data_IF_599650088744
#
_entry.id   IF_599650088744
#
_cell.length_a   1.000
_cell.length_b   1.000
_cell.length_c   1.000
_cell.angle_alpha   90.00
_cell.angle_beta   90.00
_cell.angle_gamma   90.00
#
_symmetry.space_group_name_H-M   'P 1'
#
loop_
_entity.id
_entity.type
_entity.pdbx_description
1 polymer ?
#
# COMPACT_ATOMS: atom_id res chain seq x y z
N UNK A 1 9.35 -10.95 -4.13
CA UNK A 1 9.80 -10.51 -5.56
C UNK A 1 10.56 -9.18 -5.36
N UNK A 2 10.93 -8.89 -6.57
CA UNK A 2 11.39 -7.16 -6.41
C UNK A 2 10.37 -6.21 -7.17
N UNK A 3 9.97 -5.04 -6.34
CA UNK A 3 9.03 -3.99 -6.76
C UNK A 3 9.08 -4.02 -8.73
N UNK A 4 9.56 -4.09 -9.25
CA UNK A 4 9.73 -3.81 -10.80
C UNK A 4 9.08 -5.21 -11.51
N UNK A 5 9.32 -6.23 -11.16
CA UNK A 5 8.71 -7.17 -11.62
C UNK A 5 7.24 -7.74 -10.99
N UNK A 6 7.02 -7.33 -9.60
CA UNK A 6 5.02 -6.79 -9.28
C UNK A 6 4.47 -6.13 -10.40
N UNK A 7 5.11 -4.86 -10.35
CA UNK A 7 4.52 -3.71 -10.95
C UNK A 7 4.34 -4.13 -12.52
N UNK A 8 5.41 -4.84 -13.65
CA UNK A 8 5.41 -6.01 -14.63
C UNK A 8 3.91 -6.69 -14.61
N UNK A 9 4.12 -7.36 -13.48
CA UNK A 9 2.82 -8.20 -13.36
C UNK A 9 1.60 -7.54 -13.69
N UNK A 10 1.40 -6.34 -12.54
CA UNK A 10 0.62 -5.55 -12.76
C UNK A 10 0.24 -5.02 -13.87
N UNK A 11 0.78 -4.44 -14.47
CA UNK A 11 0.45 -3.94 -15.99
C UNK A 11 0.13 -4.77 -16.76
N UNK A 12 0.55 -6.20 -16.94
CA UNK A 12 -0.48 -7.51 -17.58
C UNK A 12 -1.82 -7.75 -17.19
N UNK A 13 -1.69 -7.52 -15.92
CA UNK A 13 -3.50 -7.73 -15.52
C UNK A 13 -4.19 -6.75 -15.69
N UNK A 14 -3.70 -5.24 -15.23
CA UNK A 14 -4.99 -4.21 -15.23
C UNK A 14 -4.75 -2.93 -17.02
N UNK A 15 -3.07 -3.56 -17.28
CA UNK A 15 -3.10 -2.41 -18.50
C UNK A 15 -2.07 -1.37 -17.94
N UNK A 16 -1.54 -0.41 -19.18
CA UNK A 16 -0.91 0.62 -18.36
C UNK A 16 0.40 0.12 -18.48
N UNK A 17 1.53 0.77 -18.34
CA UNK A 17 2.82 0.62 -18.07
C UNK A 17 3.17 0.60 -16.93
N UNK A 18 4.30 -0.58 -16.11
CA UNK A 18 5.04 -0.94 -15.35
C UNK A 18 4.99 0.33 -14.51
N UNK A 19 5.63 1.20 -14.97
CA UNK A 19 5.59 2.83 -13.96
C UNK A 19 4.41 3.04 -13.25
N UNK A 20 3.45 2.77 -13.32
CA UNK A 20 2.00 3.46 -13.35
C UNK A 20 1.76 2.59 -11.67
N UNK A 21 2.28 1.43 -11.64
CA UNK A 21 1.97 0.57 -10.15
C UNK A 21 3.38 0.56 -8.93
N UNK A 22 4.27 0.87 -10.36
CA UNK A 22 5.93 0.83 -9.37
C UNK A 22 5.65 1.54 -7.65
N UNK A 23 5.57 2.98 -7.86
CA UNK A 23 4.77 3.34 -6.23
C UNK A 23 4.71 2.60 -5.20
N UNK A 24 3.44 1.81 -6.15
CA UNK A 24 3.06 1.61 -5.10
C UNK A 24 3.66 0.04 -4.31
N UNK A 25 4.40 -0.45 -5.52
CA UNK A 25 5.07 -1.72 -4.75
C UNK A 25 6.17 -1.55 -3.98
N UNK A 26 6.80 -0.27 -4.32
CA UNK A 26 7.76 0.23 -3.64
C UNK A 26 7.60 0.24 -2.39
N UNK A 27 6.16 1.33 -2.26
CA UNK A 27 6.00 1.79 -1.07
C UNK A 27 5.58 0.55 -0.17
N UNK A 28 5.17 -1.04 -0.41
CA UNK A 28 5.17 -2.18 0.52
C UNK A 28 6.28 -2.86 1.03
N UNK A 29 7.71 -2.55 -0.01
CA UNK A 29 8.42 -2.82 -0.03
C UNK A 29 9.78 -2.00 0.68
N UNK A 30 9.15 -0.86 1.25
CA UNK A 30 10.18 0.47 2.07
C UNK A 30 10.65 -0.13 2.84
N UNK A 31 10.12 -1.15 3.58
CA UNK A 31 10.34 -1.27 4.63
C UNK A 31 11.82 -2.40 4.74
N UNK A 32 12.33 -2.74 3.66
CA UNK A 32 13.70 -3.44 2.92
C UNK A 32 14.68 -2.46 3.45
N UNK A 33 14.42 -1.41 3.36
CA UNK A 33 15.53 -0.55 3.94
C UNK A 33 15.81 -0.56 5.19
N UNK A 34 14.99 -1.11 6.67
CA UNK A 34 15.33 -0.87 7.35
C UNK A 34 15.71 -2.45 7.76
N UNK A 35 14.85 -3.23 7.04
CA UNK A 35 15.48 -4.87 7.49
C UNK A 35 15.62 -5.45 5.98
N UNK A 36 17.12 -6.12 5.36
CA UNK A 36 17.02 -6.28 4.47
C UNK A 36 16.86 -7.79 4.09
N UNK A 37 15.88 -8.51 5.21
CA UNK A 37 15.73 -9.98 5.13
C UNK A 37 13.87 -10.14 5.38
N UNK A 38 13.46 -11.36 5.34
CA UNK A 38 11.89 -11.23 5.56
C UNK A 38 11.09 -10.25 6.59
N UNK A 39 11.99 -10.18 7.52
CA UNK A 39 11.08 -9.61 8.64
C UNK A 39 10.60 -7.78 8.05
N UNK A 40 11.22 -7.68 6.89
CA UNK A 40 10.36 -6.47 6.42
C UNK A 40 9.17 -6.69 6.17
N UNK A 41 8.62 -7.78 5.90
CA UNK A 41 7.19 -7.92 5.48
C UNK A 41 6.45 -7.77 6.65
N UNK A 42 6.89 -8.05 8.04
CA UNK A 42 5.78 -7.79 8.59
C UNK A 42 5.47 -6.21 9.34
N UNK A 43 5.72 -5.14 8.52
CA UNK A 43 4.87 -4.29 8.72
C UNK A 43 3.69 -3.95 7.70
N UNK A 44 4.27 -4.36 6.56
CA UNK A 44 3.75 -3.97 5.46
C UNK A 44 2.93 -5.14 4.34
N UNK A 45 3.39 -6.11 4.55
CA UNK A 45 3.04 -7.60 4.24
C UNK A 45 1.98 -7.89 4.86
N UNK A 46 0.98 -7.53 4.90
CA UNK A 46 -0.43 -7.96 5.66
C UNK A 46 -1.42 -7.31 5.84
N UNK A 47 -2.65 -7.34 5.79
CA UNK A 47 -3.87 -6.61 6.09
C UNK A 47 -3.77 -4.70 5.77
N UNK A 48 -2.90 -4.27 6.43
CA UNK A 48 -2.65 -2.71 7.18
C UNK A 48 -1.88 -2.49 5.73
N UNK A 49 -1.06 -3.04 4.90
CA UNK A 49 -0.45 -2.51 3.87
C UNK A 49 -1.14 -2.04 2.64
N UNK A 50 -2.05 -2.45 2.53
CA UNK A 50 -2.87 -2.17 1.45
C UNK A 50 -4.38 -1.41 1.70
N UNK A 51 -4.37 -0.90 3.19
CA UNK A 51 -5.37 -0.10 3.60
C UNK A 51 -4.26 1.63 3.65
N UNK A 52 -2.75 1.04 4.13
CA UNK A 52 -1.96 2.60 4.32
C UNK A 52 -1.90 2.78 2.41
N UNK A 53 -1.38 1.92 1.75
CA UNK A 53 -1.52 2.17 0.58
C UNK A 53 -2.80 2.85 -0.22
N UNK A 54 -3.52 2.67 0.23
CA UNK A 54 -5.17 3.38 -0.57
C UNK A 54 -4.84 4.74 -0.03
N UNK A 55 -4.55 5.18 1.38
CA UNK A 55 -4.42 6.45 1.71
C UNK A 55 -3.32 7.42 1.26
N UNK A 56 -2.52 6.89 0.35
CA UNK A 56 -1.28 7.43 -0.23
C UNK A 56 -1.56 7.57 -1.52
N UNK A 57 -1.44 6.58 -1.92
CA UNK A 57 -1.74 6.37 -3.76
C UNK A 57 -3.50 7.04 -4.05
N UNK A 58 -4.33 6.31 -3.56
CA UNK A 58 -5.78 6.64 -4.11
C UNK A 58 -6.00 8.04 -4.32
N UNK A 59 -6.73 8.12 -5.44
CA UNK A 59 -7.71 9.34 -5.84
C UNK A 59 -9.04 9.47 -5.36
N UNK A 60 -9.44 10.45 -4.95
CA UNK A 60 -10.98 10.70 -5.17
C UNK A 60 -11.44 10.97 -6.65
N UNK A 61 -11.98 10.55 -7.55
CA UNK A 61 -11.96 10.54 -8.70
C UNK A 61 -13.23 10.95 -9.13
N UNK A 62 -14.26 11.14 -8.31
CA UNK A 62 -15.91 11.97 -8.28
C UNK A 62 -15.54 13.14 -7.98
N UNK A 63 -14.62 13.26 -6.85
CA UNK A 63 -14.43 14.96 -6.56
C UNK A 63 -13.45 15.45 -7.37
N UNK A 64 -12.38 14.85 -7.78
CA UNK A 64 -12.04 15.60 -9.17
C UNK A 64 -12.59 15.60 -10.69
N UNK A 65 -13.29 14.97 -10.92
CA UNK A 65 -14.46 15.47 -12.23
C UNK A 65 -15.27 16.73 -11.58
N UNK A 66 -15.86 16.76 -10.32
CA UNK A 66 -16.57 17.61 -10.11
C UNK A 66 -15.63 19.21 -9.93
N UNK A 67 -14.64 18.93 -9.17
CA UNK A 67 -14.04 19.86 -9.20
C UNK A 67 -13.28 20.59 -10.80
N UNK A 68 -13.29 20.01 -11.24
CA UNK A 68 -12.43 20.21 -12.94
C UNK A 68 -13.94 20.67 -13.84
N UNK A 69 -15.23 20.22 -13.12
CA UNK A 69 -15.96 21.10 -14.32
C UNK A 69 -16.23 22.29 -13.53
N UNK A 70 -16.09 22.65 -12.17
CA UNK A 70 -16.38 23.91 -11.45
C UNK A 70 -15.23 25.01 -11.83
N UNK A 71 -14.00 24.50 -11.71
CA UNK A 71 -13.06 25.24 -12.13
C UNK A 71 -12.38 25.69 -13.45
N UNK A 72 -13.16 24.77 -14.28
CA UNK A 72 -12.64 24.41 -15.65
C UNK A 72 -11.28 24.09 -16.46
N UNK A 73 -10.77 22.90 -15.05
CA UNK A 73 -9.25 22.47 -15.55
C UNK A 73 -9.20 22.18 -16.51
N UNK A 74 -8.07 22.01 -17.00
CA UNK A 74 -7.29 21.34 -17.93
C UNK A 74 -6.28 20.09 -17.56
N UNK A 75 -6.62 18.94 -18.54
CA UNK A 75 -6.51 17.72 -18.04
C UNK A 75 -4.90 17.48 -17.36
N UNK A 76 -4.03 18.42 -18.10
CA UNK A 76 -2.96 19.03 -17.29
C UNK A 76 -2.80 19.65 -15.86
N UNK A 77 -3.34 20.50 -15.67
CA UNK A 77 -4.12 21.53 -14.71
C UNK A 77 -4.09 20.21 -13.37
N UNK A 78 -5.53 18.96 -14.13
CA UNK A 78 -5.96 18.14 -13.19
C UNK A 78 -5.24 17.05 -12.76
N UNK A 79 -3.73 17.04 -14.19
CA UNK A 79 -2.73 16.54 -13.68
C UNK A 79 -1.93 16.62 -12.59
N UNK A 80 -1.80 17.85 -12.58
CA UNK A 80 -0.58 18.58 -11.26
C UNK A 80 -1.60 18.51 -10.28
N UNK A 81 -2.72 18.46 -10.22
CA UNK A 81 -3.77 19.00 -8.68
C UNK A 81 -3.72 17.16 -8.06
N UNK A 82 -3.65 16.59 -9.02
CA UNK A 82 -3.76 15.26 -8.54
C UNK A 82 -2.76 14.46 -7.58
N UNK A 83 -1.64 14.69 -8.06
CA UNK A 83 -0.03 14.71 -7.48
C UNK A 83 -0.14 15.59 -6.28
N UNK A 84 -0.91 16.61 -5.80
CA UNK A 84 -1.19 17.62 -4.62
C UNK A 84 -1.87 16.89 -3.43
N UNK A 85 -3.11 16.40 -4.27
CA UNK A 85 -3.99 15.73 -3.34
C UNK A 85 -3.85 14.56 -2.95
N UNK A 86 -2.79 13.90 -3.48
CA UNK A 86 -2.46 12.38 -3.01
C UNK A 86 -2.02 12.59 -1.88
N UNK A 87 -1.48 13.70 -1.17
CA UNK A 87 -1.13 14.34 0.19
C UNK A 87 -2.46 14.33 1.23
N UNK A 88 -3.49 14.59 0.68
CA UNK A 88 -4.99 15.05 1.30
C UNK A 88 -5.53 13.61 1.26
N UNK A 89 -5.92 13.30 3.53
CA UNK A 89 -6.31 12.04 3.72
C UNK A 89 -8.07 12.41 3.15
N UNK A 90 -8.75 11.85 2.28
CA UNK A 90 -9.87 11.57 1.89
C UNK A 90 -10.38 10.25 2.02
N UNK A 91 -11.25 9.70 2.95
CA UNK A 91 -11.44 8.72 3.27
C UNK A 91 -12.02 7.94 2.15
N UNK A 92 -12.26 8.62 0.67
CA UNK A 92 -12.84 8.04 -0.29
C UNK A 92 -11.85 7.67 -1.15
N UNK A 93 -10.51 7.86 -0.79
CA UNK A 93 -9.48 7.27 -1.83
C UNK A 93 -8.98 5.75 -2.24
N UNK A 94 -9.48 5.25 -3.56
CA UNK A 94 -9.33 4.55 -3.55
C UNK A 94 -8.75 3.57 -4.58
N UNK A 95 -8.96 4.70 -5.73
CA UNK A 95 -8.42 4.20 -7.18
C UNK A 95 -7.33 5.27 -7.87
N UNK A 96 -6.72 5.36 -8.54
CA UNK A 96 -6.14 5.94 -9.93
C UNK A 96 -6.21 5.47 -11.21
N UNK A 97 -5.74 6.58 -11.58
CA UNK A 97 -5.82 5.81 -13.70
C UNK A 97 -4.52 5.82 -14.00
N UNK A 98 -4.57 4.37 -14.77
CA UNK A 98 -3.38 4.05 -15.37
C UNK A 98 -3.08 4.92 -16.80
N UNK A 99 -1.82 4.59 -17.20
CA UNK A 99 -1.51 5.28 -18.60
C UNK A 99 -2.13 5.18 -19.59
N UNK A 100 -3.46 4.34 -19.89
CA UNK A 100 -4.27 4.00 -20.84
C UNK A 100 -5.68 4.80 -20.15
N UNK A 101 -5.56 5.09 -19.00
CA UNK A 101 -6.67 6.08 -18.12
C UNK A 101 -7.98 5.18 -17.93
N UNK A 102 -7.43 3.78 -17.85
CA UNK A 102 -8.31 2.72 -16.93
C UNK A 102 -7.82 2.89 -15.08
N UNK A 103 -9.56 3.07 -14.84
CA UNK A 103 -8.93 2.86 -13.42
C UNK A 103 -8.76 1.85 -12.44
N UNK A 104 -7.72 1.77 -11.85
CA UNK A 104 -7.13 0.83 -10.87
C UNK A 104 -7.54 1.07 -9.68
N UNK A 105 -8.32 0.27 -8.58
CA UNK A 105 -7.92 0.15 -7.48
C UNK A 105 -6.52 -0.60 -7.13
N UNK A 106 -6.33 0.82 -6.20
CA UNK A 106 -4.83 0.93 -4.79
C UNK A 106 -4.44 -0.71 -4.85
N UNK A 107 -5.98 -0.89 -3.04
CA UNK A 107 -6.24 -2.35 -3.08
C UNK A 107 -5.79 -3.08 -4.05
N UNK A 108 -6.44 -3.53 -4.77
CA UNK A 108 -6.04 -4.48 -5.74
C UNK A 108 -4.75 -4.88 -6.12
N UNK A 109 -4.08 -3.52 -6.05
CA UNK A 109 -2.46 -3.92 -6.22
C UNK A 109 -1.26 -4.25 -5.46
N UNK A 110 -2.07 -3.69 -4.53
CA UNK A 110 -0.81 -3.99 -3.12
C UNK A 110 -1.67 -5.16 -2.58
N UNK A 111 -3.03 -5.90 -2.72
CA UNK A 111 -2.99 -6.83 -2.50
C UNK A 111 -2.60 -8.14 -2.96
N UNK A 112 -2.81 -7.90 -4.42
CA UNK A 112 -1.98 -8.81 -5.54
C UNK A 112 -0.27 -8.60 -5.23
N UNK A 113 0.23 -7.62 -4.88
CA UNK A 113 1.83 -7.76 -4.41
C UNK A 113 2.35 -8.75 -3.22
N UNK A 114 1.00 -8.55 -2.19
CA UNK A 114 1.34 -9.71 -1.04
C UNK A 114 0.78 -10.93 -1.18
N UNK A 115 0.48 -10.89 -1.50
CA UNK A 115 -0.13 -12.32 -2.38
C UNK A 115 0.93 -12.99 -3.56
N UNK A 116 1.28 -12.63 -4.62
CA UNK A 116 2.69 -12.87 -4.79
C UNK A 116 3.89 -12.93 -4.43
N UNK A 117 3.57 -12.27 -3.01
CA UNK A 117 4.70 -12.42 -2.21
C UNK A 117 5.22 -13.60 -0.67
N UNK A 118 3.28 -13.76 -0.99
CA UNK A 118 2.66 -14.16 0.55
C UNK A 118 1.91 -15.61 0.32
N UNK A 119 1.43 -15.99 -0.74
CA UNK A 119 0.50 -16.89 -1.16
C UNK A 119 -0.67 -16.33 -0.59
N UNK A 120 -0.80 -16.00 0.14
CA UNK A 120 -2.53 -14.89 0.88
C UNK A 120 -2.08 -13.82 1.45
N UNK A 121 -3.04 -13.14 1.59
CA UNK A 121 -3.03 -11.65 2.62
C UNK A 121 -3.37 -11.92 4.30
N UNK A 122 -1.97 -12.18 5.09
CA UNK A 122 -2.30 -12.38 6.52
C UNK A 122 -2.63 -11.39 6.91
N UNK A 123 -3.61 -11.43 8.07
CA UNK A 123 -3.76 -10.30 9.38
C UNK A 123 -2.03 -10.33 9.97
N UNK A 124 -2.32 -8.76 10.33
CA UNK A 124 -1.40 -8.42 11.49
C UNK A 124 -0.98 -9.60 12.49
N UNK A 125 -2.03 -10.19 13.38
CA UNK A 125 -2.13 -11.04 14.22
C UNK A 125 -1.22 -12.85 13.79
N UNK A 126 -1.68 -12.75 12.32
CA UNK A 126 -1.12 -14.21 11.85
C UNK A 126 0.29 -14.18 11.69
N UNK A 127 0.58 -12.80 10.71
CA UNK A 127 1.94 -12.67 10.22
C UNK A 127 3.14 -12.68 11.78
N UNK A 128 2.83 -12.10 12.67
CA UNK A 128 3.19 -12.00 13.99
C UNK A 128 3.74 -13.51 14.34
N UNK A 129 2.51 -14.46 14.99
CA UNK A 129 2.63 -15.36 15.28
C UNK A 129 3.67 -16.38 14.40
N UNK A 130 3.73 -16.20 12.85
CA UNK A 130 4.07 -17.13 11.83
C UNK A 130 5.48 -16.71 11.99
N UNK A 131 5.78 -15.30 12.37
CA UNK A 131 7.31 -14.46 12.06
C UNK A 131 8.41 -15.84 12.55
N UNK A 132 9.60 -15.90 12.57
CA UNK A 132 10.39 -16.69 12.87
C UNK A 132 11.38 -15.41 13.87
N UNK A 133 11.60 -16.58 14.48
CA UNK A 133 12.04 -16.35 16.03
C UNK A 133 13.83 -16.30 15.78
N UNK A 134 14.14 -14.78 15.74
CA UNK A 134 15.53 -14.67 16.11
C UNK A 134 16.58 -14.60 17.67
N UNK A 135 16.67 -15.54 18.43
CA UNK A 135 17.13 -15.26 19.28
C UNK A 135 18.08 -13.56 19.67
N UNK A 136 19.19 -14.04 18.43
CA UNK A 136 20.07 -12.35 18.48
C UNK A 136 19.33 -11.42 18.66
N UNK A 137 18.03 -10.79 18.55
CA UNK A 137 17.54 -10.30 18.36
C UNK A 137 17.00 -9.70 20.45
N UNK A 138 17.50 -10.41 21.25
CA UNK A 138 16.91 -10.60 21.87
C UNK A 138 15.32 -10.57 22.36
N UNK A 139 14.71 -11.38 21.36
CA UNK A 139 13.25 -11.36 21.69
C UNK A 139 12.53 -13.01 22.00
N UNK A 140 12.03 -13.49 22.87
CA UNK A 140 11.55 -14.63 22.54
C UNK A 140 10.25 -14.49 22.04
N UNK A 141 10.10 -16.01 21.41
CA UNK A 141 8.50 -15.99 21.05
C UNK A 141 7.33 -15.59 21.34
N UNK A 142 6.87 -14.53 20.48
CA UNK A 142 5.15 -14.31 20.61
C UNK A 142 5.74 -12.73 21.82
N UNK A 143 7.29 -12.63 22.37
CA UNK A 143 7.07 -10.97 22.79
C UNK A 143 6.86 -10.26 21.69
N UNK A 144 6.94 -10.19 20.61
CA UNK A 144 6.38 -9.60 19.49
C UNK A 144 4.91 -9.29 19.94
N UNK A 145 4.06 -10.26 19.87
CA UNK A 145 2.53 -9.91 20.05
C UNK A 145 2.27 -9.36 21.32
N UNK A 146 3.08 -9.43 22.25
CA UNK A 146 3.01 -8.70 23.31
C UNK A 146 3.26 -7.30 23.76
N UNK A 147 4.28 -6.68 22.47
CA UNK A 147 4.44 -5.46 22.42
C UNK A 147 3.83 -4.76 21.34
N UNK A 148 3.11 -5.18 20.29
CA UNK A 148 2.29 -5.11 19.79
C UNK A 148 0.59 -4.40 20.34
N UNK A 149 0.04 -5.48 21.45
CA UNK A 149 -1.00 -5.76 21.93
C UNK A 149 -0.78 -4.49 23.23
N UNK A 150 0.56 -4.01 23.78
CA UNK A 150 0.99 -3.06 24.53
C UNK A 150 0.46 -1.47 24.22
N UNK A 151 1.19 -1.65 22.63
CA UNK A 151 1.19 -0.25 21.74
C UNK A 151 -0.51 0.31 21.66
N UNK A 152 -1.12 -1.14 21.62
CA UNK A 152 -3.12 -1.14 21.56
C UNK A 152 -3.97 -0.38 22.33
N UNK A 153 -3.14 -0.31 23.91
CA UNK A 153 -3.62 0.22 24.65
C UNK A 153 -3.25 1.06 25.00
N UNK A 154 -2.44 2.08 24.29
CA UNK A 154 -2.28 3.59 24.45
C UNK A 154 -2.90 3.77 22.81
N UNK A 155 -3.67 3.50 22.06
CA UNK A 155 -4.31 4.40 21.21
C UNK A 155 -5.84 4.63 21.89
N UNK A 156 -6.18 5.72 21.46
CA UNK A 156 -7.53 6.29 21.43
C UNK A 156 -8.70 5.07 21.08
N UNK A 157 -9.40 4.87 22.31
CA UNK A 157 -10.54 3.93 22.23
C UNK A 157 -11.84 4.77 21.43
N UNK A 158 -12.23 4.16 20.43
CA UNK A 158 -13.38 4.74 19.96
C UNK A 158 -14.38 5.12 20.92
#
# INVERSE_FOLDING_TARGET
MKPHIHAVNSSRKWGGEPEDYLPIHNFLDISKMAYADIRHRAILHNSLGPYIAEKIFGVDENKMSELKEKFNWSEEELSAIRGLIQSSHSDNQTSFRNSEGERVYVRDVAEHHIIEDMGKIPSVSEYLDGMPHYEWLGHKKGEMKKLVMRISDYLPKE
#
